data_IF_727287319641
#
_entry.id   IF_727287319641
#
_cell.length_a   1.000
_cell.length_b   1.000
_cell.length_c   1.000
_cell.angle_alpha   90.00
_cell.angle_beta   90.00
_cell.angle_gamma   90.00
#
_symmetry.space_group_name_H-M   'P 1'
#
loop_
_entity.id
_entity.type
_entity.pdbx_description
1 polymer ?
#
# COMPACT_ATOMS: atom_id res chain seq x y z
N UNK A 1 -21.08 -4.13 5.58
CA UNK A 1 -20.50 -5.15 4.81
C UNK A 1 -20.55 -3.95 3.52
N UNK A 2 -21.81 -2.90 3.03
CA UNK A 2 -20.92 -2.26 1.92
C UNK A 2 -20.18 -1.18 1.84
N UNK A 3 -19.38 -0.48 3.30
CA UNK A 3 -18.72 0.35 3.41
C UNK A 3 -17.32 -0.54 3.28
N UNK A 4 -17.09 -1.39 4.30
CA UNK A 4 -15.89 -2.41 4.19
C UNK A 4 -15.54 -2.95 3.03
N UNK A 5 -16.48 -2.80 1.95
CA UNK A 5 -15.81 -4.05 0.44
C UNK A 5 -15.69 -2.33 -0.04
N UNK A 6 -16.10 -1.36 -0.04
CA UNK A 6 -15.88 -0.23 -0.59
C UNK A 6 -14.12 0.45 -0.48
N UNK A 7 -13.57 0.09 1.57
CA UNK A 7 -12.54 0.53 1.70
C UNK A 7 -11.37 -0.73 1.10
N UNK A 8 -11.90 -2.01 1.35
CA UNK A 8 -11.08 -2.99 0.21
C UNK A 8 -10.64 -2.72 -1.15
N UNK A 9 -11.93 -2.30 -1.52
CA UNK A 9 -11.43 -2.02 -3.26
C UNK A 9 -10.29 -0.57 -3.78
N UNK A 10 -10.87 0.43 -2.75
CA UNK A 10 -10.04 1.11 -2.89
C UNK A 10 -8.65 1.12 -2.38
N UNK A 11 -8.23 0.55 -1.27
CA UNK A 11 -6.75 0.59 -1.05
C UNK A 11 -6.00 -0.64 -1.99
N UNK A 12 -6.75 -1.73 -2.35
CA UNK A 12 -6.42 -2.67 -3.30
C UNK A 12 -5.88 -2.31 -4.54
N UNK A 13 -6.70 -1.48 -4.87
CA UNK A 13 -6.35 -0.61 -6.34
C UNK A 13 -5.27 0.31 -6.21
N UNK A 14 -5.31 1.15 -5.24
CA UNK A 14 -3.82 1.86 -4.94
C UNK A 14 -2.77 0.99 -4.72
N UNK A 15 -2.63 0.06 -4.02
CA UNK A 15 -1.64 -1.21 -3.70
C UNK A 15 -0.93 -1.85 -5.01
N UNK A 16 -2.31 -2.51 -6.28
CA UNK A 16 -2.17 -2.66 -7.24
C UNK A 16 -1.71 -1.27 -8.57
N UNK A 17 -1.94 -0.03 -8.29
CA UNK A 17 -1.14 0.94 -8.90
C UNK A 17 0.44 1.36 -8.29
N UNK A 18 0.25 1.20 -7.27
CA UNK A 18 1.74 1.67 -6.67
C UNK A 18 2.94 0.18 -6.77
N UNK A 19 2.13 -0.99 -6.92
CA UNK A 19 3.05 -2.37 -7.18
C UNK A 19 3.59 -2.39 -9.04
N UNK A 20 2.22 -2.06 -9.61
CA UNK A 20 2.39 -1.88 -10.81
C UNK A 20 3.23 -0.81 -11.36
N UNK A 21 2.99 -0.34 -11.09
CA UNK A 21 4.36 1.30 -11.05
C UNK A 21 5.63 1.06 -10.45
N UNK A 22 6.23 0.39 -9.32
CA UNK A 22 7.21 -0.39 -9.19
C UNK A 22 7.72 -1.10 -10.13
N UNK A 23 6.90 -2.19 -10.75
CA UNK A 23 7.79 -2.86 -11.67
C UNK A 23 8.17 -2.71 -12.77
N UNK A 24 6.93 -1.33 -13.56
CA UNK A 24 7.46 -0.55 -14.88
C UNK A 24 8.42 0.17 -14.53
N UNK A 25 9.13 0.53 -13.14
CA UNK A 25 10.45 1.20 -13.47
C UNK A 25 11.26 0.23 -13.54
N UNK A 26 11.43 -0.98 -12.58
CA UNK A 26 12.49 -2.03 -12.47
C UNK A 26 12.56 -2.30 -13.86
N UNK A 27 11.09 -2.79 -14.97
CA UNK A 27 11.75 -3.07 -16.76
C UNK A 27 12.57 -2.41 -17.51
N UNK A 28 12.25 -0.60 -17.19
CA UNK A 28 13.06 -0.06 -17.48
C UNK A 28 14.88 -0.07 -17.59
N UNK A 29 15.10 -0.56 -16.31
CA UNK A 29 16.61 -0.55 -16.08
C UNK A 29 17.12 -1.72 -16.62
N UNK A 30 16.37 -2.62 -17.16
CA UNK A 30 16.39 -4.08 -17.07
C UNK A 30 15.83 -4.44 -18.73
N UNK A 31 16.94 -3.63 -19.73
CA UNK A 31 16.62 -4.01 -21.30
C UNK A 31 16.71 -5.18 -21.97
N UNK A 32 15.98 -5.67 -22.77
CA UNK A 32 16.18 -7.33 -23.74
C UNK A 32 17.08 -7.15 -24.41
N UNK A 33 17.82 -8.18 -24.63
CA UNK A 33 17.38 -8.97 -24.68
C UNK A 33 18.27 -10.02 -23.71
N UNK A 34 17.42 -10.55 -22.77
CA UNK A 34 17.56 -11.36 -21.72
C UNK A 34 17.86 -12.71 -21.82
N UNK A 35 18.12 -13.50 -21.21
CA UNK A 35 18.42 -15.12 -21.05
C UNK A 35 17.80 -16.00 -20.49
N UNK A 36 16.82 -17.06 -20.06
CA UNK A 36 15.73 -17.21 -19.43
C UNK A 36 15.89 -17.30 -18.25
N UNK A 37 17.58 -17.57 -17.79
CA UNK A 37 17.54 -17.63 -16.16
C UNK A 37 17.91 -16.20 -15.78
N UNK A 38 17.70 -15.22 -16.66
CA UNK A 38 17.80 -13.67 -16.02
C UNK A 38 17.01 -12.91 -15.83
N UNK A 39 15.70 -13.63 -16.53
CA UNK A 39 14.37 -13.02 -16.89
C UNK A 39 13.45 -13.77 -15.50
N UNK A 40 13.84 -15.45 -15.09
CA UNK A 40 13.32 -15.44 -13.77
C UNK A 40 13.81 -15.05 -12.71
N UNK A 41 15.00 -14.39 -12.79
CA UNK A 41 15.99 -13.48 -11.24
C UNK A 41 15.28 -12.37 -11.07
N UNK A 42 14.14 -11.93 -12.39
CA UNK A 42 13.89 -10.23 -12.31
C UNK A 42 12.37 -11.15 -11.74
N UNK A 43 11.46 -11.76 -12.43
CA UNK A 43 10.15 -12.45 -12.24
C UNK A 43 10.55 -12.84 -10.07
N UNK A 44 11.31 -13.68 -10.17
CA UNK A 44 11.10 -13.82 -8.35
C UNK A 44 12.19 -12.75 -7.94
N UNK A 45 12.70 -11.36 -8.24
CA UNK A 45 12.53 -10.09 -7.48
C UNK A 45 11.43 -9.55 -6.95
N UNK A 46 10.86 -9.39 -8.82
CA UNK A 46 9.13 -8.64 -9.01
C UNK A 46 8.69 -9.09 -7.56
N UNK A 47 8.07 -10.27 -7.64
CA UNK A 47 7.24 -11.14 -6.59
C UNK A 47 7.56 -10.89 -5.55
N UNK A 48 9.03 -10.82 -4.47
CA UNK A 48 9.43 -10.51 -3.44
C UNK A 48 8.98 -8.87 -2.89
N UNK A 49 9.35 -8.69 -3.74
CA UNK A 49 9.03 -7.01 -3.82
C UNK A 49 7.77 -6.69 -3.67
N UNK A 50 6.75 -7.09 -4.32
CA UNK A 50 5.27 -6.63 -4.23
C UNK A 50 4.40 -7.60 -3.21
N UNK A 51 5.10 -8.97 -2.75
CA UNK A 51 4.42 -9.37 -1.88
C UNK A 51 3.66 -8.88 -0.21
N UNK A 52 4.66 -8.07 -0.26
CA UNK A 52 4.09 -6.70 1.25
C UNK A 52 4.61 -5.79 0.50
N UNK A 53 3.75 -4.58 1.59
CA UNK A 53 4.00 -3.07 1.99
C UNK A 53 5.56 -2.74 2.63
N UNK A 54 5.80 -3.98 3.26
CA UNK A 54 7.93 -3.24 3.83
C UNK A 54 8.47 -3.83 3.00
N UNK A 55 8.46 -4.79 1.61
CA UNK A 55 9.24 -5.39 0.64
C UNK A 55 8.88 -4.09 -0.42
N UNK A 56 7.78 -4.04 -0.78
CA UNK A 56 7.61 -2.86 -1.37
C UNK A 56 8.39 -1.37 -1.10
N UNK A 57 8.08 -1.11 0.01
CA UNK A 57 8.57 0.14 0.46
C UNK A 57 10.39 -0.20 0.32
N UNK A 58 10.96 -1.03 1.27
CA UNK A 58 12.70 -1.40 0.32
C UNK A 58 13.12 -1.48 -0.65
N UNK A 59 11.90 -1.88 -1.75
CA UNK A 59 12.12 -2.02 -2.98
C UNK A 59 12.11 -0.11 -3.82
N UNK A 60 11.53 0.31 -3.86
CA UNK A 60 10.90 1.40 -3.40
C UNK A 60 12.46 2.33 -3.54
N UNK A 61 12.84 2.30 -2.63
CA UNK A 61 14.18 2.81 -1.89
C UNK A 61 15.23 2.67 -2.55
N UNK A 62 15.27 1.21 -2.57
CA UNK A 62 16.81 0.17 -3.33
C UNK A 62 16.74 0.58 -4.95
N UNK A 63 15.45 0.58 -5.91
CA UNK A 63 15.67 0.39 -6.91
C UNK A 63 15.70 1.71 -7.32
N UNK A 64 14.02 2.33 -6.81
CA UNK A 64 13.75 4.04 -7.88
C UNK A 64 14.46 4.84 -6.51
N UNK A 65 15.07 4.94 -5.64
CA UNK A 65 15.43 6.03 -5.06
C UNK A 65 14.45 6.88 -4.15
N UNK A 66 13.14 6.26 -4.24
CA UNK A 66 12.01 6.99 -3.84
C UNK A 66 11.82 6.54 -2.58
N UNK A 67 12.19 7.07 -1.08
CA UNK A 67 11.87 6.84 0.29
C UNK A 67 10.19 7.17 0.29
N UNK A 68 9.85 5.77 0.57
CA UNK A 68 8.09 6.31 0.62
C UNK A 68 7.92 6.82 2.34
N UNK A 69 8.82 6.76 3.23
CA UNK A 69 8.73 7.65 4.48
C UNK A 69 8.85 9.20 4.42
N UNK A 70 9.18 9.32 3.45
CA UNK A 70 9.37 11.05 3.30
C UNK A 70 8.10 12.03 2.90
N UNK A 71 7.02 11.04 2.90
CA UNK A 71 5.59 11.61 2.57
C UNK A 71 5.48 11.42 4.25
N UNK A 72 5.94 11.80 5.02
CA UNK A 72 5.48 12.07 6.73
C UNK A 72 4.32 11.73 7.19
N UNK A 73 3.55 12.46 7.82
CA UNK A 73 2.30 12.05 8.02
C UNK A 73 1.02 11.26 6.94
N UNK A 74 1.55 11.56 5.88
CA UNK A 74 0.37 11.33 4.39
C UNK A 74 0.63 9.35 4.32
N UNK A 75 2.01 9.44 4.49
CA UNK A 75 2.37 7.80 4.38
C UNK A 75 1.95 6.76 5.40
N UNK A 76 1.91 7.49 6.61
CA UNK A 76 1.73 6.94 7.97
C UNK A 76 0.11 6.45 8.06
N UNK A 77 -0.49 7.39 7.65
CA UNK A 77 -1.70 7.24 7.64
C UNK A 77 -2.47 6.31 6.31
N UNK A 78 -1.91 6.15 5.03
CA UNK A 78 -1.96 5.51 4.26
C UNK A 78 -1.53 3.77 5.27
N UNK A 79 -0.52 3.93 5.32
CA UNK A 79 -0.32 2.52 6.41
C UNK A 79 -1.38 2.39 7.32
N UNK A 80 -1.63 3.32 8.05
CA UNK A 80 -2.84 2.53 9.24
C UNK A 80 -4.41 2.37 8.03
N UNK A 81 -4.60 2.69 7.17
CA UNK A 81 -6.03 2.56 6.52
C UNK A 81 -5.54 0.75 5.75
N UNK A 82 -4.28 0.60 5.41
CA UNK A 82 -3.98 -0.79 4.78
C UNK A 82 -4.21 -1.85 6.33
N UNK A 83 -4.06 -1.55 7.25
CA UNK A 83 -4.01 -1.92 8.28
C UNK A 83 -5.49 -2.69 8.30
N UNK A 84 -6.58 -1.49 8.27
CA UNK A 84 -7.80 -1.70 8.57
C UNK A 84 -8.36 -2.10 7.79
N UNK A 85 -8.01 -2.79 6.22
CA UNK A 85 -8.33 -2.87 5.00
C UNK A 85 -8.01 -4.19 5.33
N UNK A 86 -6.92 -5.03 5.86
CA UNK A 86 -6.13 -6.30 6.50
C UNK A 86 -7.30 -6.55 8.15
N UNK A 87 -7.50 -5.87 8.57
CA UNK A 87 -8.72 -5.99 9.72
C UNK A 87 -10.23 -6.51 9.07
N UNK A 88 -10.51 -5.91 8.26
CA UNK A 88 -11.66 -6.23 7.35
C UNK A 88 -11.32 -7.70 6.89
N UNK A 89 -10.82 -7.87 6.21
CA UNK A 89 -10.17 -9.27 4.68
C UNK A 89 -10.06 -10.60 5.78
N UNK A 90 -8.86 -10.03 6.84
CA UNK A 90 -8.49 -11.48 7.31
C UNK A 90 -9.01 -11.35 9.21
N UNK A 91 -9.21 -10.29 9.40
CA UNK A 91 -9.61 -10.22 11.06
C UNK A 91 -11.32 -10.30 11.18
N UNK A 92 -12.14 -10.58 10.00
CA UNK A 92 -13.72 -10.53 9.69
C UNK A 92 -14.20 -8.97 11.06
N UNK A 93 -12.59 -7.38 10.35
CA UNK A 93 -13.71 -6.09 10.84
C UNK A 93 -12.51 -6.14 12.11
N UNK A 94 -11.88 -6.89 13.20
CA UNK A 94 -11.40 -7.02 13.76
C UNK A 94 -9.49 -6.52 13.52
N UNK A 95 -8.78 -6.18 14.38
CA UNK A 95 -7.51 -6.16 13.63
C UNK A 95 -6.90 -8.06 14.41
N UNK A 96 -6.05 -8.09 13.65
CA UNK A 96 -5.54 -10.00 13.41
C UNK A 96 -4.86 -9.72 15.03
N UNK A 97 -4.21 -11.06 15.00
CA UNK A 97 -3.64 -11.18 16.48
C UNK A 97 -2.01 -10.92 15.67
N UNK A 98 -2.11 -10.82 14.65
CA UNK A 98 -0.57 -10.19 14.40
C UNK A 98 -0.23 -8.27 14.64
N UNK A 99 -1.76 -7.83 14.13
CA UNK A 99 -1.67 -6.67 14.12
C UNK A 99 -1.39 -6.35 15.85
N UNK A 100 -2.49 -6.71 16.79
CA UNK A 100 -2.62 -6.57 18.13
C UNK A 100 -1.03 -6.54 18.78
N UNK A 101 0.00 -7.54 18.61
CA UNK A 101 1.07 -7.92 18.79
C UNK A 101 2.53 -6.62 18.17
N UNK A 102 1.81 -6.04 16.99
CA UNK A 102 2.64 -5.07 16.47
C UNK A 102 3.08 -3.89 17.19
N UNK A 103 4.42 -3.55 17.57
CA UNK A 103 4.62 -1.87 18.30
C UNK A 103 3.50 -0.64 17.91
N UNK A 104 3.52 -0.82 16.86
CA UNK A 104 2.74 0.41 16.24
C UNK A 104 1.12 0.56 16.79
N UNK A 105 0.27 -0.86 16.95
CA UNK A 105 -0.85 -1.28 17.10
C UNK A 105 -1.33 0.26 17.85
N UNK A 106 -1.15 0.52 18.87
CA UNK A 106 -1.65 2.10 19.71
C UNK A 106 -1.53 3.13 18.52
N UNK A 107 -0.71 3.08 17.93
CA UNK A 107 -0.43 4.52 16.60
C UNK A 107 -1.35 4.33 15.21
N UNK A 108 -1.37 2.92 15.45
CA UNK A 108 -2.21 2.87 13.85
C UNK A 108 -3.88 3.00 14.43
N UNK A 109 -4.27 2.60 15.78
CA UNK A 109 -5.98 2.90 16.39
C UNK A 109 -5.92 4.43 16.19
N UNK A 110 -5.05 4.67 16.88
CA UNK A 110 -5.23 6.69 16.93
C UNK A 110 -5.46 7.21 15.90
N UNK A 111 -4.22 6.79 14.33
CA UNK A 111 -4.57 7.16 13.42
C UNK A 111 -5.95 7.01 12.61
N UNK A 112 -6.59 5.94 12.62
CA UNK A 112 -7.81 5.22 12.20
C UNK A 112 -8.53 6.08 12.60
N UNK A 113 -8.63 6.20 13.97
CA UNK A 113 -9.48 7.67 14.57
C UNK A 113 -10.16 8.75 14.30
N UNK A 114 -8.35 9.11 13.71
CA UNK A 114 -7.98 10.68 12.94
C UNK A 114 -8.88 10.63 11.62
N UNK A 115 -8.69 9.79 11.34
CA UNK A 115 -8.84 9.14 10.24
C UNK A 115 -10.62 8.84 9.78
N UNK A 116 -11.45 8.49 11.09
CA UNK A 116 -13.29 9.09 11.18
C UNK A 116 -13.26 7.76 11.35
N UNK A 117 -12.58 6.38 11.25
CA UNK A 117 -13.21 5.27 11.67
C UNK A 117 -13.55 5.07 12.89
N UNK A 118 -14.54 4.46 13.42
CA UNK A 118 -14.77 4.10 14.54
C UNK A 118 -14.03 3.14 14.80
N UNK A 119 -13.13 3.06 16.23
CA UNK A 119 -12.46 1.71 17.06
C UNK A 119 -13.27 1.69 18.25
N UNK A 120 -13.24 0.66 18.23
CA UNK A 120 -14.24 0.03 20.00
C UNK A 120 -13.42 -1.44 20.36
N UNK A 121 -12.25 -1.69 21.26
CA UNK A 121 -11.48 -2.40 21.34
C UNK A 121 -10.65 -2.92 20.76
N UNK A 122 -10.80 -3.97 19.72
CA UNK A 122 -10.23 -4.54 18.79
C UNK A 122 -10.82 -4.20 17.34
N UNK A 123 -12.34 -4.05 17.23
CA UNK A 123 -13.45 -3.83 16.21
C UNK A 123 -12.84 -2.76 15.82
N UNK A 124 -12.98 -2.41 14.05
CA UNK A 124 -12.95 -1.40 13.40
C UNK A 124 -14.11 -1.45 12.63
N UNK A 125 -14.96 0.22 13.02
CA UNK A 125 -15.77 0.05 11.85
C UNK A 125 -15.63 0.98 10.70
N UNK A 126 -16.22 0.86 9.73
CA UNK A 126 -15.54 2.07 8.65
C UNK A 126 -16.72 2.44 8.19
N UNK A 127 -16.95 3.95 8.96
CA UNK A 127 -17.64 5.32 8.74
C UNK A 127 -17.89 6.02 7.12
N UNK A 128 -19.09 6.34 6.79
CA UNK A 128 -18.80 7.10 6.10
C UNK A 128 -18.22 8.20 5.51
N UNK A 129 -17.28 9.17 7.10
CA UNK A 129 -16.44 10.22 7.13
C UNK A 129 -14.93 9.00 6.66
N UNK A 130 -14.72 8.09 7.10
CA UNK A 130 -13.43 7.16 7.06
C UNK A 130 -13.44 6.89 5.38
N UNK A 131 -14.72 6.70 4.65
CA UNK A 131 -13.89 6.18 3.44
C UNK A 131 -13.94 7.64 2.55
N UNK A 132 -14.38 8.96 2.91
CA UNK A 132 -14.13 9.99 2.34
C UNK A 132 -12.76 10.18 2.11
N UNK A 133 -12.34 9.87 3.40
CA UNK A 133 -10.88 10.22 3.91
C UNK A 133 -9.48 9.14 3.28
N UNK A 134 -10.24 8.15 3.10
CA UNK A 134 -9.62 7.02 2.72
C UNK A 134 -8.91 6.94 0.95
N UNK A 135 -10.37 7.70 0.93
CA UNK A 135 -10.08 7.70 -1.34
C UNK A 135 -9.23 8.72 -1.49
N UNK A 136 -9.61 9.69 -0.72
CA UNK A 136 -8.62 11.05 -0.38
C UNK A 136 -6.86 10.42 -0.96
N UNK A 137 -6.69 10.22 0.47
CA UNK A 137 -5.68 9.43 0.65
C UNK A 137 -5.16 8.53 -0.18
N UNK A 138 -5.96 7.77 -0.87
CA UNK A 138 -5.33 7.04 -2.19
C UNK A 138 -4.74 7.70 -3.32
N UNK A 139 -5.63 8.52 -3.63
CA UNK A 139 -5.28 9.60 -5.12
C UNK A 139 -4.22 10.39 -4.33
N UNK A 140 -4.15 11.22 -3.26
CA UNK A 140 -2.78 11.92 -2.78
C UNK A 140 -1.57 10.76 -2.98
N UNK A 141 -1.71 9.90 -2.50
CA UNK A 141 -0.50 8.75 -2.38
C UNK A 141 -0.28 8.19 -4.33
N UNK A 142 -1.35 7.80 -5.11
CA UNK A 142 -0.97 7.48 -6.41
C UNK A 142 -0.65 8.93 -7.00
N UNK A 143 -1.15 10.22 -6.84
CA UNK A 143 -0.44 11.15 -7.16
C UNK A 143 1.16 11.70 -7.22
N UNK A 144 1.55 11.22 -5.34
CA UNK A 144 2.69 11.27 -5.37
C UNK A 144 3.47 10.52 -5.91
N UNK A 145 3.35 9.32 -5.85
CA UNK A 145 4.11 7.87 -6.43
C UNK A 145 4.26 8.61 -8.19
N UNK A 146 3.18 9.01 -8.97
CA UNK A 146 3.23 9.07 -10.72
C UNK A 146 4.49 10.33 -10.51
N UNK A 147 4.56 11.11 -9.62
CA UNK A 147 5.89 12.52 -9.45
C UNK A 147 6.83 12.51 -9.16
N UNK A 148 7.05 11.33 -8.00
CA UNK A 148 8.21 11.17 -7.69
C UNK A 148 8.91 9.62 -9.04
N UNK A 149 8.49 9.00 -9.86
CA UNK A 149 8.73 8.32 -10.59
C UNK A 149 8.07 8.73 -11.91
N UNK A 150 9.22 9.00 -12.95
CA UNK A 150 8.47 9.83 -13.80
C UNK A 150 8.11 9.19 -14.96
N UNK A 151 6.91 9.22 -15.26
CA UNK A 151 6.21 8.47 -16.49
C UNK A 151 6.59 7.78 -17.37
N UNK A 152 7.15 6.71 -18.12
CA UNK A 152 7.64 5.84 -18.56
C UNK A 152 6.52 5.43 -19.46
N UNK A 153 7.05 5.46 -21.16
CA UNK A 153 6.12 5.59 -21.92
C UNK A 153 5.28 4.32 -21.36
N UNK A 154 3.94 4.28 -21.89
CA UNK A 154 3.03 3.14 -21.74
C UNK A 154 3.80 2.24 -23.52
N UNK A 155 4.35 1.11 -23.21
CA UNK A 155 4.25 0.35 -24.28
C UNK A 155 2.89 -0.36 -24.91
N UNK A 156 2.40 0.37 -26.32
CA UNK A 156 1.34 0.09 -26.42
C UNK A 156 0.90 -1.52 -26.90
#
# INVERSE_FOLDING_TARGET
MRAESTLVRLVSITESFCFGELARHLETKAPPPRTDLIERLYLDAEERAISSWSQATSAFKSWAKVTLSDQGATWQDFRAIVEARNAVIHGLGSFTGRQRRDKSYTATKRRLSKLGFGVTGDRIQVTPSALRASGRLCIEVMTWIDKELPVLPRKP
#
